data_IF_688447720381
#
_entry.id   IF_688447720381
#
_cell.length_a   1.000
_cell.length_b   1.000
_cell.length_c   1.000
_cell.angle_alpha   90.00
_cell.angle_beta   90.00
_cell.angle_gamma   90.00
#
_symmetry.space_group_name_H-M   'P 1'
#
loop_
_entity.id
_entity.type
_entity.pdbx_description
1 polymer ?
#
# COMPACT_ATOMS: atom_id res chain seq x y z
N UNK A 1 1.71 -25.61 36.95
CA UNK A 1 0.87 -24.32 37.29
C UNK A 1 0.29 -23.82 35.99
N UNK A 2 -0.94 -24.47 36.45
CA UNK A 2 -1.99 -24.35 35.29
C UNK A 2 -2.23 -22.36 35.37
N UNK A 3 -2.29 -22.19 34.00
CA UNK A 3 -2.47 -20.71 33.49
C UNK A 3 -4.46 -20.68 33.39
N UNK A 4 -4.24 -19.80 34.74
CA UNK A 4 -5.62 -19.49 34.31
C UNK A 4 -5.60 -18.13 33.43
N UNK A 5 -6.35 -18.28 32.04
CA UNK A 5 -6.48 -17.55 31.71
C UNK A 5 -7.59 -16.45 31.99
N UNK A 6 -7.08 -15.39 33.00
CA UNK A 6 -8.38 -14.69 33.73
C UNK A 6 -9.65 -14.24 32.35
N UNK A 7 -10.42 -14.63 31.88
CA UNK A 7 -11.21 -14.24 30.97
C UNK A 7 -11.94 -12.79 31.67
N UNK A 8 -11.22 -11.97 30.93
CA UNK A 8 -11.66 -10.46 31.45
C UNK A 8 -13.12 -10.02 31.07
N UNK A 9 -14.09 -9.01 31.52
CA UNK A 9 -15.00 -8.30 31.10
C UNK A 9 -14.96 -7.65 30.10
N UNK A 10 -14.04 -7.32 29.35
CA UNK A 10 -13.20 -6.63 28.49
C UNK A 10 -12.54 -7.67 27.05
N UNK A 11 -12.25 -9.34 27.35
CA UNK A 11 -12.38 -10.42 26.63
C UNK A 11 -13.95 -10.41 26.47
N UNK A 12 -14.89 -10.65 26.83
CA UNK A 12 -16.09 -10.69 26.88
C UNK A 12 -17.33 -9.76 25.54
N UNK A 13 -16.02 -8.87 26.12
CA UNK A 13 -16.86 -7.68 25.17
C UNK A 13 -16.39 -7.70 24.06
N UNK A 14 -14.98 -8.38 23.59
CA UNK A 14 -14.43 -8.20 21.96
C UNK A 14 -14.76 -9.48 21.85
N UNK A 15 -14.79 -10.68 22.44
CA UNK A 15 -15.83 -12.12 21.74
C UNK A 15 -16.82 -11.94 21.07
N UNK A 16 -17.68 -11.08 22.07
CA UNK A 16 -18.99 -10.40 21.26
C UNK A 16 -18.92 -9.78 19.79
N UNK A 17 -18.12 -8.98 20.17
CA UNK A 17 -17.61 -8.14 18.57
C UNK A 17 -18.15 -6.48 19.21
N UNK A 18 -18.51 -6.39 20.56
CA UNK A 18 -19.07 -5.25 20.78
C UNK A 18 -17.10 -4.39 21.41
N UNK A 19 -16.61 -3.94 20.06
CA UNK A 19 -15.12 -3.75 20.07
C UNK A 19 -14.90 -2.10 20.36
N UNK A 20 -16.33 -1.32 20.54
CA UNK A 20 -16.19 -0.57 21.02
C UNK A 20 -15.68 0.40 22.48
N UNK A 21 -16.62 -0.79 23.57
CA UNK A 21 -16.97 -1.05 24.86
C UNK A 21 -15.87 -2.01 24.95
N UNK A 22 -15.36 -3.02 24.48
CA UNK A 22 -14.10 -3.84 24.78
C UNK A 22 -13.35 -2.40 24.80
N UNK A 23 -12.53 -1.70 23.65
CA UNK A 23 -11.69 -0.92 23.92
C UNK A 23 -11.89 0.41 25.30
N UNK A 24 -13.18 0.30 25.65
CA UNK A 24 -12.96 1.37 26.79
C UNK A 24 -12.83 0.39 27.98
N UNK A 25 -12.94 -0.47 28.19
CA UNK A 25 -13.08 -1.47 29.20
C UNK A 25 -11.23 -1.72 28.96
N UNK A 26 -10.67 -2.17 28.20
CA UNK A 26 -9.09 -2.37 28.11
C UNK A 26 -8.47 -1.26 28.62
N UNK A 27 -8.98 0.18 28.14
CA UNK A 27 -7.99 1.48 28.71
C UNK A 27 -8.39 1.16 29.99
N UNK A 28 -9.68 0.86 30.88
CA UNK A 28 -9.70 1.31 32.53
C UNK A 28 -8.65 0.25 32.65
N UNK A 29 -8.40 -0.89 32.48
CA UNK A 29 -7.22 -1.93 32.57
C UNK A 29 -5.96 -1.00 32.26
N UNK A 30 -5.35 -1.08 31.65
CA UNK A 30 -4.68 0.19 31.43
C UNK A 30 -4.27 0.83 32.57
N UNK A 31 -5.58 1.67 32.73
CA UNK A 31 -5.85 2.75 33.98
C UNK A 31 -4.80 2.36 35.16
N UNK A 32 -5.53 0.78 35.77
CA UNK A 32 -5.43 0.26 35.99
C UNK A 32 -3.78 -0.23 36.81
N UNK A 33 -3.11 -0.95 35.33
CA UNK A 33 -2.17 -1.21 35.59
C UNK A 33 -1.10 -0.81 34.16
N UNK A 34 -0.67 0.08 33.94
CA UNK A 34 -0.31 1.05 32.73
C UNK A 34 0.93 0.09 32.03
N UNK A 35 1.26 -0.75 32.79
CA UNK A 35 2.82 -1.26 31.99
C UNK A 35 2.22 -3.03 31.47
N UNK A 36 0.74 -3.31 31.48
CA UNK A 36 -0.07 -3.94 30.79
C UNK A 36 -0.07 -4.31 29.23
N UNK A 37 1.13 -5.66 28.87
CA UNK A 37 1.14 -5.88 27.47
C UNK A 37 -0.08 -6.34 26.63
N UNK A 38 -0.51 -7.31 27.65
CA UNK A 38 -1.89 -7.89 26.83
C UNK A 38 -3.61 -6.72 26.64
N UNK A 39 -3.24 -5.63 27.85
CA UNK A 39 -4.47 -4.85 27.63
C UNK A 39 -4.21 -4.08 26.58
N UNK A 40 -3.08 -3.31 26.69
CA UNK A 40 -2.44 -2.39 25.23
C UNK A 40 -2.48 -3.44 23.96
N UNK A 41 -2.06 -4.53 23.93
CA UNK A 41 -2.11 -5.66 22.49
C UNK A 41 -3.83 -5.44 22.24
N UNK A 42 -4.99 -5.57 23.21
CA UNK A 42 -6.45 -6.21 22.89
C UNK A 42 -6.82 -4.76 22.55
N UNK A 43 -6.55 -3.58 23.24
CA UNK A 43 -7.00 -2.63 22.65
C UNK A 43 -6.61 -1.94 21.50
N UNK A 44 -5.02 -2.61 20.91
CA UNK A 44 -4.95 -2.27 19.57
C UNK A 44 -5.68 -3.67 18.54
N UNK A 45 -6.07 -4.64 19.24
CA UNK A 45 -7.43 -5.77 18.58
C UNK A 45 -8.70 -4.70 18.65
N UNK A 46 -8.95 -3.96 19.47
CA UNK A 46 -10.40 -3.49 19.32
C UNK A 46 -10.65 -2.51 18.34
N UNK A 47 -9.28 -1.38 18.43
CA UNK A 47 -8.93 -0.63 16.84
C UNK A 47 -8.89 -1.49 16.27
N UNK A 48 -8.47 -1.72 15.65
CA UNK A 48 -8.17 -2.81 14.26
C UNK A 48 -9.19 -3.29 13.95
N UNK A 49 -10.37 -3.61 14.72
CA UNK A 49 -11.75 -4.21 14.46
C UNK A 49 -12.66 -3.45 13.74
N UNK A 50 -12.29 -2.07 14.95
CA UNK A 50 -13.02 -0.46 14.44
C UNK A 50 -12.22 -0.21 13.32
N UNK A 51 -11.38 -0.50 12.65
CA UNK A 51 -10.55 0.38 11.18
C UNK A 51 -10.13 1.44 11.69
N UNK A 52 -10.00 1.75 12.46
CA UNK A 52 -8.98 2.78 12.96
C UNK A 52 -7.02 2.23 13.27
N UNK A 53 -7.15 2.17 12.28
CA UNK A 53 -5.40 1.63 11.56
C UNK A 53 -4.18 2.40 12.85
N UNK A 54 -4.35 3.69 13.06
CA UNK A 54 -3.29 4.97 13.64
C UNK A 54 -3.73 4.14 15.29
N UNK A 55 -4.93 3.96 16.09
CA UNK A 55 -4.60 3.78 16.99
C UNK A 55 -4.53 2.69 17.31
N UNK A 56 -4.72 1.30 16.95
CA UNK A 56 -4.39 -0.11 17.10
C UNK A 56 -2.47 0.39 16.28
N UNK A 57 -2.16 0.81 15.76
CA UNK A 57 -0.97 0.61 15.73
C UNK A 57 -0.08 1.27 16.50
N UNK A 58 -0.83 2.76 17.50
CA UNK A 58 0.01 3.19 18.48
C UNK A 58 -0.12 2.02 19.87
N UNK A 59 -1.49 1.53 19.66
CA UNK A 59 -1.31 0.49 20.91
C UNK A 59 -0.83 -0.88 20.90
N UNK A 60 -0.16 -1.61 19.35
CA UNK A 60 0.61 -2.44 19.62
C UNK A 60 1.86 -2.05 19.18
N UNK A 61 2.55 -0.47 19.10
CA UNK A 61 3.89 0.01 19.25
C UNK A 61 3.50 -0.11 20.79
N UNK A 62 3.37 0.51 21.78
CA UNK A 62 3.07 0.15 23.01
C UNK A 62 3.20 -1.13 23.73
N UNK A 63 2.22 -2.06 23.16
CA UNK A 63 2.77 -3.60 23.78
C UNK A 63 3.88 -4.07 23.25
N UNK A 64 4.07 -3.48 22.39
CA UNK A 64 5.57 -4.25 21.78
C UNK A 64 6.89 -4.16 22.29
N UNK A 65 6.78 -2.42 22.56
CA UNK A 65 8.15 -1.84 23.90
C UNK A 65 7.54 -2.15 25.65
N UNK A 66 6.87 -2.67 25.58
CA UNK A 66 6.44 -2.87 27.28
C UNK A 66 6.77 -4.81 27.49
N UNK A 67 6.22 -5.67 26.56
CA UNK A 67 7.42 -6.95 26.65
C UNK A 67 7.50 -7.60 25.02
N UNK A 68 8.62 -7.98 25.09
CA UNK A 68 9.16 -8.83 23.54
C UNK A 68 7.81 -10.08 23.56
N UNK A 69 7.15 -10.04 22.57
CA UNK A 69 6.05 -11.20 22.26
C UNK A 69 6.16 -11.25 21.01
N UNK A 70 6.20 -12.40 20.38
CA UNK A 70 6.25 -12.36 19.07
C UNK A 70 4.67 -12.15 18.25
N UNK A 71 3.92 -12.77 19.26
CA UNK A 71 2.29 -11.92 18.43
C UNK A 71 1.70 -10.70 18.18
N UNK A 72 2.30 -9.59 19.48
CA UNK A 72 2.49 -8.46 19.65
C UNK A 72 3.31 -8.31 18.34
N UNK A 73 4.51 -8.44 18.15
CA UNK A 73 5.93 -7.93 17.37
C UNK A 73 4.90 -8.40 15.66
N UNK A 74 4.41 -9.68 15.58
CA UNK A 74 4.03 -10.17 13.94
C UNK A 74 2.86 -8.78 13.99
N UNK A 75 1.73 -8.31 15.28
CA UNK A 75 1.03 -7.62 14.93
C UNK A 75 0.90 -6.22 14.73
N UNK A 76 2.21 -5.55 14.95
CA UNK A 76 3.06 -4.63 15.08
C UNK A 76 3.44 -4.33 13.69
N UNK A 77 4.43 -5.54 13.02
CA UNK A 77 4.98 -5.31 11.81
C UNK A 77 3.96 -4.99 10.63
N UNK A 78 2.81 -6.28 11.00
CA UNK A 78 1.75 -6.07 9.90
C UNK A 78 1.27 -4.65 9.83
N UNK A 79 0.88 -4.19 10.65
CA UNK A 79 0.09 -3.08 10.94
C UNK A 79 1.03 -1.60 10.17
N UNK A 80 2.27 -1.76 10.41
CA UNK A 80 3.52 -0.39 10.19
C UNK A 80 3.62 -0.96 8.53
N UNK A 81 3.64 -2.21 8.01
CA UNK A 81 2.86 -2.58 6.37
C UNK A 81 1.95 -1.98 6.13
N UNK A 82 1.23 -2.60 6.52
CA UNK A 82 -0.78 -2.13 5.79
C UNK A 82 -0.70 -0.52 6.32
N UNK A 83 -0.26 0.57 7.03
CA UNK A 83 -0.51 1.62 7.16
C UNK A 83 0.81 2.61 6.67
N UNK A 84 1.79 1.47 5.39
CA UNK A 84 2.90 1.86 4.66
C UNK A 84 3.99 2.73 5.31
N UNK A 85 4.07 2.71 6.75
CA UNK A 85 5.12 3.17 7.79
C UNK A 85 6.69 2.13 7.56
N UNK A 86 7.00 2.53 6.15
CA UNK A 86 8.19 2.04 5.98
C UNK A 86 9.34 2.62 6.20
N UNK A 87 9.65 3.65 7.33
CA UNK A 87 11.15 3.96 7.70
C UNK A 87 10.94 2.87 9.04
N UNK A 88 9.60 3.19 9.61
CA UNK A 88 9.65 2.26 11.16
C UNK A 88 9.81 0.80 10.97
N UNK A 89 9.07 0.32 10.18
CA UNK A 89 9.64 -0.68 9.54
C UNK A 89 10.73 -0.97 9.18
N UNK A 90 11.48 -0.39 8.47
CA UNK A 90 12.91 -0.92 8.23
C UNK A 90 13.88 -0.79 9.39
N UNK A 91 13.64 -0.03 9.99
CA UNK A 91 14.64 -0.10 11.67
C UNK A 91 13.91 -1.38 12.43
N UNK A 92 12.37 -2.07 12.33
CA UNK A 92 12.49 -3.11 13.16
C UNK A 92 13.06 -4.53 12.67
N UNK A 93 13.25 -4.15 11.12
CA UNK A 93 13.09 -5.36 10.58
C UNK A 93 14.58 -5.60 9.54
N UNK A 94 15.40 -5.56 10.39
CA UNK A 94 17.24 -5.44 10.44
C UNK A 94 17.52 -6.08 9.38
N UNK A 95 16.43 -6.83 8.39
CA UNK A 95 16.85 -8.06 7.40
C UNK A 95 16.53 -7.45 5.58
N UNK A 96 17.52 -7.49 5.34
CA UNK A 96 17.35 -6.92 3.73
C UNK A 96 16.72 -7.77 2.90
N UNK A 97 16.90 -9.09 3.20
CA UNK A 97 16.63 -9.97 2.32
C UNK A 97 15.17 -10.02 3.06
N UNK A 98 14.55 -10.05 3.80
CA UNK A 98 13.45 -10.14 4.35
C UNK A 98 11.83 -9.48 3.25
N UNK A 99 11.32 -10.45 2.92
CA UNK A 99 10.05 -10.27 2.06
C UNK A 99 9.15 -9.21 1.72
N UNK A 100 9.04 -8.59 3.32
CA UNK A 100 8.20 -7.20 3.12
C UNK A 100 9.42 -6.38 2.89
N UNK A 101 10.42 -5.94 2.95
CA UNK A 101 11.59 -5.30 2.40
C UNK A 101 11.42 -5.06 1.38
N UNK A 102 12.28 -6.39 0.75
CA UNK A 102 12.38 -6.69 -1.07
C UNK A 102 10.52 -6.33 -1.29
N UNK A 103 10.12 -6.01 -0.88
CA UNK A 103 8.46 -5.80 -1.63
C UNK A 103 8.68 -4.28 -1.80
N UNK A 104 9.14 -3.55 -0.44
CA UNK A 104 9.57 -1.72 -0.23
C UNK A 104 10.27 -1.68 -1.31
N UNK A 105 11.35 -2.21 -1.53
CA UNK A 105 12.24 -1.94 -2.14
C UNK A 105 12.16 -1.91 -3.81
N UNK A 106 11.20 -2.92 -4.14
CA UNK A 106 10.29 -3.10 -5.35
C UNK A 106 9.65 -2.08 -5.50
N UNK A 107 8.51 -2.04 -4.60
CA UNK A 107 8.03 -0.71 -4.54
C UNK A 107 8.49 0.83 -5.21
N UNK A 108 9.21 0.74 -4.33
CA UNK A 108 10.53 2.36 -4.53
C UNK A 108 11.09 2.38 -5.61
N UNK A 109 11.81 1.28 -6.12
CA UNK A 109 12.66 1.15 -7.39
C UNK A 109 12.09 1.26 -8.72
N UNK A 110 12.95 2.27 -9.70
CA UNK A 110 12.59 2.29 -11.04
C UNK A 110 12.25 0.65 -11.73
N UNK A 111 11.33 0.49 -12.38
CA UNK A 111 11.33 -0.61 -13.26
C UNK A 111 11.43 -0.32 -14.95
N UNK A 112 12.16 -1.40 -15.56
CA UNK A 112 12.63 -1.26 -17.11
C UNK A 112 11.44 -1.50 -18.01
N UNK A 113 10.36 -1.77 -17.23
CA UNK A 113 9.02 -1.52 -18.37
C UNK A 113 8.65 -0.30 -18.69
N UNK A 114 8.76 0.74 -17.74
CA UNK A 114 8.85 2.29 -18.66
C UNK A 114 9.46 2.66 -19.74
N UNK A 115 10.59 1.83 -20.18
CA UNK A 115 11.00 2.09 -21.33
C UNK A 115 10.32 1.55 -23.18
N UNK A 116 9.18 0.77 -22.41
CA UNK A 116 8.53 0.27 -23.69
C UNK A 116 7.60 1.07 -23.93
N UNK A 117 7.20 2.22 -22.78
CA UNK A 117 6.46 3.21 -23.76
C UNK A 117 7.03 4.21 -24.51
N UNK A 118 8.37 4.54 -23.92
CA UNK A 118 8.95 5.42 -24.69
C UNK A 118 8.80 5.24 -26.53
N UNK A 119 9.26 3.74 -26.96
CA UNK A 119 9.03 3.20 -28.03
C UNK A 119 7.61 3.23 -28.42
N UNK A 120 6.77 2.50 -28.00
CA UNK A 120 5.37 2.37 -28.09
C UNK A 120 4.63 3.16 -27.18
N UNK A 121 3.92 4.13 -27.28
CA UNK A 121 2.56 4.12 -26.67
C UNK A 121 1.78 3.50 -26.29
N UNK A 122 1.38 3.43 -25.40
CA UNK A 122 0.63 2.45 -24.35
C UNK A 122 1.19 1.33 -24.07
N UNK A 123 2.09 0.66 -24.37
CA UNK A 123 2.85 -0.73 -24.08
C UNK A 123 2.72 -1.52 -22.63
N UNK A 124 3.72 -0.42 -21.88
CA UNK A 124 3.74 -0.53 -20.72
C UNK A 124 2.47 -0.69 -19.99
N UNK A 125 1.50 0.10 -20.18
CA UNK A 125 0.11 0.26 -19.53
C UNK A 125 -0.52 -1.87 -20.07
N UNK A 126 -0.41 -1.84 -20.93
CA UNK A 126 -0.71 -3.68 -21.48
C UNK A 126 -0.03 -4.44 -21.11
N UNK A 127 1.43 -4.32 -21.02
CA UNK A 127 2.21 -5.45 -19.70
C UNK A 127 1.86 -5.43 -18.02
N UNK A 128 0.97 -4.19 -17.89
CA UNK A 128 0.69 -4.11 -16.74
C UNK A 128 -0.67 -4.30 -16.61
N UNK A 129 -1.37 -4.89 -17.54
CA UNK A 129 -3.07 -5.15 -17.76
C UNK A 129 -4.02 -4.20 -17.24
N UNK A 130 -3.32 -2.66 -17.63
CA UNK A 130 -4.18 -1.70 -17.96
C UNK A 130 -4.49 -1.52 -19.29
N UNK A 131 -5.69 -2.20 -20.02
CA UNK A 131 -5.81 -2.42 -21.18
C UNK A 131 -6.38 -0.75 -21.66
N UNK A 132 -7.36 -0.89 -21.23
CA UNK A 132 -8.47 0.63 -21.03
C UNK A 132 -6.92 1.82 -21.47
N UNK A 133 -6.11 2.10 -20.88
CA UNK A 133 -5.20 3.49 -20.54
C UNK A 133 -4.12 3.19 -21.74
N UNK A 134 -3.46 1.80 -22.27
CA UNK A 134 -3.01 1.54 -22.98
C UNK A 134 -3.67 1.54 -24.71
N UNK A 135 -4.51 1.00 -24.78
CA UNK A 135 -4.88 1.60 -26.22
C UNK A 135 -5.82 2.83 -25.89
N UNK A 136 -6.09 3.42 -25.29
CA UNK A 136 -5.96 5.02 -25.35
C UNK A 136 -4.99 5.70 -25.59
N UNK A 137 -4.21 5.69 -24.78
CA UNK A 137 -2.16 6.37 -25.35
C UNK A 137 -1.71 5.88 -26.70
N UNK A 138 -2.38 4.81 -27.66
CA UNK A 138 -1.86 4.50 -28.29
C UNK A 138 -2.65 4.95 -29.55
N UNK A 139 -4.08 5.38 -29.05
CA UNK A 139 -4.91 5.43 -29.95
C UNK A 139 -4.60 7.17 -30.69
N UNK A 140 -4.27 7.99 -29.25
CA UNK A 140 -4.20 9.28 -29.12
C UNK A 140 -2.50 9.71 -29.61
N UNK A 141 -1.53 9.08 -29.40
CA UNK A 141 -0.24 9.02 -30.55
C UNK A 141 -0.52 8.89 -31.49
N UNK A 142 -1.33 8.00 -32.09
CA UNK A 142 -1.10 7.39 -33.70
C UNK A 142 -1.52 8.55 -34.56
N UNK A 143 -2.83 9.17 -33.79
CA UNK A 143 -3.77 9.86 -34.12
C UNK A 143 -3.33 11.13 -34.53
N UNK A 144 -2.61 11.83 -33.47
CA UNK A 144 -1.30 13.00 -33.66
C UNK A 144 -0.31 12.88 -34.71
N UNK A 145 0.24 11.47 -34.87
CA UNK A 145 0.65 11.30 -35.57
C UNK A 145 0.21 10.99 -37.61
N UNK A 146 -0.65 10.78 -37.17
CA UNK A 146 -1.48 10.82 -38.92
C UNK A 146 -1.51 12.07 -39.41
N UNK A 147 -2.58 13.24 -37.98
CA UNK A 147 -2.96 14.47 -38.85
C UNK A 147 -1.45 15.42 -39.40
N UNK A 148 -0.01 14.62 -38.06
CA UNK A 148 1.44 15.51 -38.80
C UNK A 148 1.76 15.12 -39.98
N UNK A 149 1.40 14.11 -40.42
CA UNK A 149 1.92 13.42 -42.23
C UNK A 149 0.77 14.39 -42.86
N UNK A 150 -0.40 14.25 -42.86
CA UNK A 150 -1.66 14.58 -43.43
C UNK A 150 -1.10 16.08 -43.76
N UNK A 151 -1.37 16.87 -42.48
CA UNK A 151 -0.64 18.39 -42.35
C UNK A 151 0.88 18.64 -43.17
N UNK A 152 1.75 17.56 -43.22
CA UNK A 152 2.69 17.43 -44.13
C UNK A 152 2.77 17.62 -45.40
N UNK A 153 2.03 16.60 -45.57
CA UNK A 153 1.38 16.35 -47.22
C UNK A 153 0.88 17.68 -47.59
N UNK A 154 -0.23 18.36 -46.88
CA UNK A 154 -0.72 19.37 -47.89
C UNK A 154 0.04 20.78 -47.20
N UNK A 155 0.93 20.64 -46.81
CA UNK A 155 1.70 22.22 -46.47
C UNK A 155 1.16 22.80 -45.63
N UNK A 156 0.36 22.70 -44.56
CA UNK A 156 -0.50 23.01 -43.87
C UNK A 156 -0.02 23.32 -42.77
N UNK A 157 0.75 24.34 -42.56
CA UNK A 157 1.98 25.11 -41.46
C UNK A 157 0.51 24.83 -39.96
N UNK A 158 -0.41 25.68 -39.88
CA UNK A 158 -0.94 25.43 -38.93
C UNK A 158 -1.63 23.90 -38.35
N UNK A 159 -1.67 22.96 -38.81
CA UNK A 159 -1.70 21.84 -38.83
C UNK A 159 -0.67 21.38 -38.29
N UNK A 160 0.52 21.63 -38.80
CA UNK A 160 1.62 20.96 -38.72
C UNK A 160 1.98 20.87 -36.75
N UNK A 161 2.20 22.49 -36.53
CA UNK A 161 2.02 22.78 -35.61
C UNK A 161 1.35 22.51 -34.52
N UNK A 162 -0.04 22.18 -34.86
CA UNK A 162 -1.25 21.57 -34.04
C UNK A 162 -0.76 20.34 -33.83
N UNK A 163 -0.27 19.24 -34.95
CA UNK A 163 0.00 17.98 -34.68
C UNK A 163 0.79 17.77 -33.83
N UNK A 164 2.36 18.87 -33.54
CA UNK A 164 3.44 18.63 -32.96
C UNK A 164 2.98 18.36 -31.64
N UNK A 165 2.35 19.83 -30.90
CA UNK A 165 1.81 20.17 -29.59
C UNK A 165 0.54 18.89 -29.35
N UNK A 166 -0.17 18.33 -29.76
CA UNK A 166 -0.78 17.12 -29.66
C UNK A 166 0.27 16.16 -29.23
N UNK A 167 1.15 15.60 -29.93
CA UNK A 167 1.84 14.77 -30.20
C UNK A 167 2.74 14.49 -28.90
N UNK A 168 3.32 15.60 -28.27
CA UNK A 168 4.18 15.78 -27.24
C UNK A 168 3.11 15.98 -26.40
N UNK A 169 1.81 16.23 -26.25
CA UNK A 169 1.18 16.03 -24.80
C UNK A 169 0.53 15.14 -24.59
N UNK A 170 0.07 14.18 -26.12
CA UNK A 170 0.26 12.96 -25.56
C UNK A 170 1.30 11.84 -25.32
N UNK A 171 2.03 11.80 -25.96
CA UNK A 171 3.15 11.03 -26.01
C UNK A 171 3.58 11.46 -23.62
N UNK A 172 4.03 12.38 -23.57
CA UNK A 172 3.92 12.92 -22.11
C UNK A 172 3.28 12.34 -21.30
N UNK A 173 2.09 12.29 -21.79
CA UNK A 173 1.25 11.72 -20.88
C UNK A 173 0.96 10.10 -20.75
N UNK A 174 1.50 9.64 -21.80
CA UNK A 174 1.26 8.50 -21.91
C UNK A 174 2.71 7.81 -21.04
N UNK A 175 3.76 8.56 -20.72
CA UNK A 175 5.40 8.24 -19.74
C UNK A 175 4.60 8.68 -18.62
N UNK A 176 3.78 9.48 -18.41
CA UNK A 176 3.28 9.26 -16.54
C UNK A 176 1.71 8.06 -16.44
N UNK A 177 1.21 7.83 -17.11
CA UNK A 177 0.26 6.87 -16.88
C UNK A 177 1.25 5.78 -16.83
N UNK A 178 1.93 5.65 -18.11
CA UNK A 178 2.89 4.63 -17.63
C UNK A 178 3.76 4.15 -16.41
N UNK A 179 4.18 5.04 -15.64
CA UNK A 179 4.54 5.11 -13.90
C UNK A 179 3.65 4.97 -13.47
N UNK A 180 2.33 5.43 -13.54
CA UNK A 180 1.00 4.69 -12.57
C UNK A 180 1.07 3.39 -12.76
N UNK A 181 0.93 3.01 -13.81
CA UNK A 181 0.55 1.26 -14.25
C UNK A 181 1.41 0.65 -13.74
N UNK A 182 2.81 1.07 -13.70
CA UNK A 182 3.80 0.29 -12.93
C UNK A 182 3.67 0.38 -11.34
N UNK A 183 3.18 1.24 -10.62
CA UNK A 183 3.43 1.47 -9.09
C UNK A 183 2.31 1.14 -8.93
N UNK A 184 1.05 0.97 -9.74
CA UNK A 184 -0.70 0.00 -9.30
C UNK A 184 0.10 -1.51 -9.59
N UNK A 185 0.90 -1.82 -10.73
CA UNK A 185 1.05 -3.39 -10.60
C UNK A 185 1.53 -3.81 -9.28
N UNK A 186 3.03 -3.16 -9.04
CA UNK A 186 3.91 -3.13 -8.10
C UNK A 186 3.18 -3.19 -6.33
N UNK A 187 2.38 -1.68 -6.25
CA UNK A 187 1.47 -2.12 -4.81
C UNK A 187 0.90 -2.84 -5.22
N UNK A 188 -0.07 -3.59 -5.89
CA UNK A 188 -0.62 -4.80 -5.46
C UNK A 188 -0.08 -6.04 -5.20
N UNK A 189 1.54 -6.20 -6.11
CA UNK A 189 2.12 -7.32 -5.02
C UNK A 189 2.58 -6.47 -3.57
N UNK A 190 2.61 -5.96 -3.40
CA UNK A 190 3.20 -5.07 -2.26
C UNK A 190 2.14 -6.08 -0.76
N UNK A 191 0.77 -5.01 -1.58
CA UNK A 191 -0.16 -5.89 -0.68
C UNK A 191 -0.92 -6.99 -0.36
N UNK A 192 -0.33 -8.28 -1.51
CA UNK A 192 -0.55 -9.22 -1.66
C UNK A 192 1.02 -9.77 -0.43
N UNK A 193 1.71 -9.00 -0.10
CA UNK A 193 2.89 -10.06 0.91
C UNK A 193 2.61 -9.10 2.02
N UNK A 194 1.97 -8.21 2.48
CA UNK A 194 1.60 -7.56 3.54
C UNK A 194 0.27 -8.41 4.24
N UNK A 195 -0.69 -9.02 3.42
CA UNK A 195 -1.63 -9.54 3.61
C UNK A 195 -1.63 -11.18 3.97
N UNK A 196 -0.19 -11.47 3.38
CA UNK A 196 0.62 -12.73 3.95
C UNK A 196 1.11 -12.58 5.24
N UNK A 197 1.62 -12.10 6.03
CA UNK A 197 1.99 -11.45 7.26
C UNK A 197 0.73 -11.18 8.04
N UNK A 198 -0.82 -11.45 7.73
CA UNK A 198 -1.51 -11.19 8.23
C UNK A 198 -1.74 -11.88 9.79
N UNK A 199 -1.64 -11.31 11.27
CA UNK A 199 -1.95 -12.11 12.38
C UNK A 199 -2.86 -13.02 12.74
N UNK A 200 -3.29 -13.98 13.26
CA UNK A 200 -4.22 -14.57 13.66
C UNK A 200 -5.27 -13.69 14.49
N UNK A 201 -6.41 -13.80 14.37
CA UNK A 201 -7.31 -12.78 15.20
C UNK A 201 -7.31 -11.23 14.48
N UNK A 202 -6.37 -10.90 13.88
CA UNK A 202 -6.96 -9.62 13.09
C UNK A 202 -7.44 -9.93 11.86
#
# INVERSE_FOLDING_TARGET
MILFVIFTFADALFASGDYFRAASEYRREIFLEPQNPYASMKLGDSYYKLGDYNYALFWYGKAYFLKEDKDIEDRYIYLLAKTMKFEDLKILIDDNEHPLIKAINELKNASPLRYVSFVLPGGTQLLCGEYKTGLLSMVWNALSLYLGYTSIKNRDIPGIIFSISLFQRFYMGNLTSAKGAIYRKKLKRYKRVVESYRPDGV
#
